data_IF_274603536029
#
_entry.id   IF_274603536029
#
_cell.length_a   1.000
_cell.length_b   1.000
_cell.length_c   1.000
_cell.angle_alpha   90.00
_cell.angle_beta   90.00
_cell.angle_gamma   90.00
#
_symmetry.space_group_name_H-M   'P 1'
#
loop_
_entity.id
_entity.type
_entity.pdbx_description
1 polymer ?
#
# COMPACT_ATOMS: atom_id res chain seq x y z
N UNK A 1 -3.71 3.53 12.43
CA UNK A 1 -3.05 3.26 10.92
C UNK A 1 -2.21 1.67 11.15
N UNK A 2 -2.27 1.26 9.89
CA UNK A 2 -1.61 0.28 9.89
C UNK A 2 -0.24 0.47 8.42
N UNK A 3 0.88 0.73 9.04
CA UNK A 3 2.07 1.05 8.30
C UNK A 3 2.88 0.17 7.68
N UNK A 4 2.95 0.21 6.71
CA UNK A 4 4.30 -0.96 6.31
C UNK A 4 5.41 -1.34 6.43
N UNK A 5 6.41 -0.51 7.40
CA UNK A 5 7.62 -0.26 7.91
C UNK A 5 7.03 -1.06 9.60
N UNK A 6 6.19 -0.44 10.30
CA UNK A 6 5.82 -0.79 11.34
C UNK A 6 5.18 -2.45 11.13
N UNK A 7 4.48 -2.48 10.01
CA UNK A 7 3.97 -3.98 10.29
C UNK A 7 5.28 -4.71 10.22
N UNK A 8 6.40 -4.59 9.65
CA UNK A 8 7.69 -5.22 8.95
C UNK A 8 8.48 -5.37 10.63
N UNK A 9 8.52 -4.65 11.08
CA UNK A 9 8.99 -4.63 12.75
C UNK A 9 8.08 -5.63 13.63
N UNK A 10 6.98 -5.62 13.64
CA UNK A 10 6.23 -6.43 14.52
C UNK A 10 6.07 -7.60 13.90
N UNK A 11 4.69 -7.30 13.16
CA UNK A 11 3.43 -8.67 12.79
C UNK A 11 4.16 -9.52 11.66
N UNK A 12 4.98 -8.76 10.84
CA UNK A 12 5.99 -9.51 9.44
C UNK A 12 7.08 -9.44 10.13
N UNK A 13 7.64 -9.40 10.95
CA UNK A 13 9.24 -9.68 11.31
C UNK A 13 9.75 -11.01 10.76
N UNK A 14 9.36 -11.34 10.36
CA UNK A 14 9.84 -12.84 9.63
C UNK A 14 9.70 -12.98 8.17
N UNK A 15 9.00 -11.69 7.57
CA UNK A 15 8.76 -12.16 6.40
C UNK A 15 10.20 -11.03 5.92
N UNK A 16 10.49 -11.47 4.52
CA UNK A 16 11.76 -10.84 3.69
C UNK A 16 10.88 -10.14 2.70
N UNK A 17 11.55 -9.54 1.57
CA UNK A 17 11.00 -8.74 0.43
C UNK A 17 10.56 -9.68 -0.88
N UNK A 18 10.01 -10.74 -1.05
CA UNK A 18 10.21 -11.92 -2.22
C UNK A 18 8.66 -11.43 -2.45
N UNK A 19 7.88 -11.32 -3.73
CA UNK A 19 6.64 -10.98 -3.97
C UNK A 19 5.82 -11.92 -3.10
N UNK A 20 5.98 -13.69 -2.46
CA UNK A 20 5.16 -13.87 -1.35
C UNK A 20 5.19 -13.57 -0.46
N UNK A 21 6.29 -12.97 0.44
CA UNK A 21 5.96 -12.36 1.31
C UNK A 21 5.53 -10.67 1.53
N UNK A 22 5.13 -10.15 0.46
CA UNK A 22 4.90 -8.97 0.19
C UNK A 22 3.67 -8.90 0.42
N UNK A 23 2.87 -10.32 -0.20
CA UNK A 23 1.87 -11.01 -0.43
C UNK A 23 1.24 -11.72 0.85
N UNK A 24 2.11 -11.91 1.85
CA UNK A 24 1.69 -12.44 2.69
C UNK A 24 1.45 -11.16 3.77
N UNK A 25 2.26 -10.55 4.13
CA UNK A 25 2.46 -8.94 4.78
C UNK A 25 0.66 -8.62 4.66
N UNK A 26 0.48 -8.24 2.94
CA UNK A 26 -0.89 -7.82 2.76
C UNK A 26 -1.93 -8.60 3.09
N UNK A 27 -1.77 -10.22 3.03
CA UNK A 27 -2.80 -10.99 3.45
C UNK A 27 -2.84 -10.47 5.22
N UNK A 28 -1.75 -10.37 6.08
CA UNK A 28 -1.96 -10.57 7.42
C UNK A 28 -1.99 -8.96 7.94
N UNK A 29 -2.05 -7.96 7.17
CA UNK A 29 -2.97 -6.82 7.49
C UNK A 29 -4.19 -6.80 7.38
N UNK A 30 -4.47 -7.44 6.61
CA UNK A 30 -6.02 -7.39 5.40
C UNK A 30 -6.68 -8.29 7.20
N UNK A 31 -6.17 -9.33 7.41
CA UNK A 31 -7.02 -9.99 8.92
C UNK A 31 -7.06 -9.19 10.13
N UNK A 32 -5.72 -8.31 10.20
CA UNK A 32 -6.05 -6.89 11.27
C UNK A 32 -6.84 -5.51 10.99
N UNK A 33 -7.16 -5.61 9.47
CA UNK A 33 -8.19 -4.43 9.39
C UNK A 33 -9.40 -4.72 9.56
N UNK A 34 -9.99 -6.09 9.04
CA UNK A 34 -11.17 -7.21 9.24
C UNK A 34 -11.13 -6.95 10.53
N UNK A 35 -10.35 -7.15 11.71
CA UNK A 35 -10.68 -7.16 12.98
C UNK A 35 -10.87 -6.25 13.84
N UNK A 36 -10.43 -5.30 13.22
CA UNK A 36 -10.40 -3.56 13.68
C UNK A 36 -11.53 -3.38 12.97
N UNK A 37 -11.99 -3.35 11.85
CA UNK A 37 -13.86 -3.06 11.15
C UNK A 37 -14.72 -3.89 11.98
N UNK A 38 -14.22 -5.50 12.61
CA UNK A 38 -15.73 -5.52 13.16
C UNK A 38 -15.60 -5.50 15.03
N UNK A 39 -14.88 -4.28 14.79
CA UNK A 39 -14.18 -3.35 16.51
C UNK A 39 -15.10 -2.39 16.25
N UNK A 40 -15.60 -1.82 15.17
CA UNK A 40 -16.02 -0.28 14.59
C UNK A 40 -14.90 0.53 14.48
N UNK A 41 -13.82 0.11 14.52
CA UNK A 41 -12.82 0.93 14.33
C UNK A 41 -12.46 0.89 12.80
N UNK A 42 -12.14 2.31 12.09
CA UNK A 42 -11.49 2.50 10.66
C UNK A 42 -10.70 2.73 10.43
N UNK A 43 -9.73 1.27 9.49
CA UNK A 43 -8.66 0.91 9.84
C UNK A 43 -7.92 1.93 8.38
N UNK A 44 -6.74 2.46 7.90
CA UNK A 44 -6.10 2.94 7.24
C UNK A 44 -4.79 2.24 7.21
N UNK A 45 -4.60 1.22 5.82
CA UNK A 45 -3.61 0.62 5.19
C UNK A 45 -2.60 1.08 4.83
N UNK A 46 -1.16 1.39 5.06
CA UNK A 46 -0.28 2.52 3.95
C UNK A 46 0.15 1.07 3.29
N UNK A 47 0.28 0.11 2.62
CA UNK A 47 1.44 -0.89 2.25
C UNK A 47 1.15 -0.58 0.53
N UNK A 48 2.50 -1.25 -0.12
CA UNK A 48 3.04 -0.99 -1.12
C UNK A 48 1.91 -1.69 -2.25
N UNK A 49 2.12 -2.71 -1.62
CA UNK A 49 0.55 -3.88 -2.44
C UNK A 49 1.07 -3.97 -4.27
N UNK A 50 2.14 -4.71 -4.71
CA UNK A 50 2.03 -4.31 -5.87
C UNK A 50 1.56 -5.33 -6.64
N UNK A 51 0.75 -6.08 -6.21
CA UNK A 51 -0.33 -7.38 -7.33
C UNK A 51 -1.41 -6.99 -7.11
N UNK A 52 -1.99 -7.30 -8.50
CA UNK A 52 -3.50 -6.70 -8.09
C UNK A 52 -4.59 -8.03 -7.50
N UNK A 53 -4.12 -9.37 -7.66
CA UNK A 53 -3.88 -10.52 -6.66
C UNK A 53 -4.29 -10.53 -5.54
N UNK A 54 -3.04 -9.54 -4.81
CA UNK A 54 -2.78 -9.69 -3.45
C UNK A 54 -3.73 -8.47 -2.91
N UNK A 55 -4.10 -7.36 -3.82
CA UNK A 55 -4.54 -6.27 -3.62
C UNK A 55 -6.66 -7.20 -3.63
N UNK A 56 -6.99 -7.77 -4.62
CA UNK A 56 -7.80 -8.68 -4.68
C UNK A 56 -8.20 -9.65 -3.48
N UNK A 57 -7.08 -10.15 -2.88
CA UNK A 57 -7.70 -11.06 -2.03
C UNK A 57 -7.49 -10.36 -0.83
N UNK A 58 -6.98 -8.94 -0.12
CA UNK A 58 -7.41 -8.27 0.88
C UNK A 58 -8.71 -7.36 1.14
N UNK A 59 -9.43 -6.98 -0.42
CA UNK A 59 -10.55 -7.37 -0.49
C UNK A 59 -11.52 -7.97 -0.08
N UNK A 60 -11.17 -8.77 -0.36
CA UNK A 60 -11.98 -10.26 0.11
C UNK A 60 -11.98 -10.97 1.30
N UNK A 61 -10.86 -10.42 2.04
CA UNK A 61 -10.87 -10.86 3.08
C UNK A 61 -11.85 -9.83 4.13
N UNK A 62 -11.26 -8.41 3.72
CA UNK A 62 -12.24 -7.08 4.87
C UNK A 62 -13.82 -6.88 3.91
N UNK A 63 -13.88 -7.67 3.35
CA UNK A 63 -15.73 -7.47 2.48
C UNK A 63 -15.46 -5.95 1.65
N UNK A 64 -16.26 -6.65 0.63
CA UNK A 64 -15.80 -5.44 -0.88
C UNK A 64 -17.29 -4.24 -0.35
N UNK A 65 -17.55 -4.26 1.21
CA UNK A 65 -18.59 -3.26 1.22
C UNK A 65 -17.67 -2.54 1.95
N UNK A 66 -16.71 -3.02 2.84
CA UNK A 66 -15.73 -2.71 4.25
C UNK A 66 -14.54 -2.00 3.41
N UNK A 67 -14.53 -2.26 2.34
CA UNK A 67 -12.83 -1.84 1.89
C UNK A 67 -13.25 -0.67 0.43
N UNK A 68 -11.68 0.16 0.48
CA UNK A 68 -11.80 1.27 -0.50
C UNK A 68 -10.13 1.18 -0.57
N UNK A 69 -9.86 1.12 -2.09
CA UNK A 69 -8.56 1.10 -2.88
C UNK A 69 -8.47 2.21 -3.37
N UNK A 70 -7.41 2.97 -2.62
CA UNK A 70 -6.85 4.21 -2.59
C UNK A 70 -5.57 3.97 -3.14
N UNK A 71 -5.37 4.51 -5.07
CA UNK A 71 -4.30 4.24 -5.89
C UNK A 71 -3.51 5.67 -5.89
N UNK A 72 -2.43 5.57 -4.66
CA UNK A 72 -1.83 6.61 -4.98
C UNK A 72 -0.47 6.50 -6.13
N UNK A 73 -1.17 7.52 -7.34
CA UNK A 73 -0.63 7.06 -8.90
C UNK A 73 0.31 8.08 -9.25
N UNK A 74 1.53 8.43 -8.34
CA UNK A 74 2.07 9.04 -8.42
C UNK A 74 3.81 8.73 -9.60
N UNK A 75 3.85 9.33 -10.50
CA UNK A 75 5.11 8.80 -11.27
C UNK A 75 6.35 8.45 -10.80
N UNK A 76 6.47 7.28 -11.38
CA UNK A 76 7.94 6.49 -10.47
C UNK A 76 9.22 7.96 -10.90
N UNK A 77 9.25 8.32 -11.66
CA UNK A 77 10.60 9.16 -11.98
C UNK A 77 10.47 10.22 -10.76
N UNK A 78 8.78 10.51 -10.05
CA UNK A 78 8.92 11.72 -9.20
C UNK A 78 9.39 10.75 -7.74
N UNK A 79 8.54 9.86 -7.49
CA UNK A 79 8.81 8.88 -6.42
C UNK A 79 10.66 8.73 -5.89
N UNK A 80 11.13 8.38 -7.39
CA UNK A 80 12.63 8.20 -7.17
C UNK A 80 13.33 9.52 -6.96
N UNK A 81 12.92 11.20 -7.27
CA UNK A 81 12.93 12.08 -7.01
C UNK A 81 13.18 12.42 -5.81
N UNK A 82 12.10 12.33 -5.07
CA UNK A 82 11.67 12.45 -3.48
C UNK A 82 12.73 11.28 -2.55
N UNK A 83 12.81 9.87 -3.22
CA UNK A 83 13.30 8.97 -2.48
C UNK A 83 13.53 9.23 -0.95
N UNK A 84 12.45 9.48 -0.19
CA UNK A 84 12.89 10.15 1.51
C UNK A 84 13.54 8.92 2.42
N UNK A 85 13.78 8.10 1.87
CA UNK A 85 14.42 6.60 2.38
C UNK A 85 15.73 6.31 2.12
N UNK A 86 16.02 6.66 1.06
CA UNK A 86 17.12 6.59 -0.12
C UNK A 86 16.93 5.06 -0.38
N UNK A 87 15.81 4.45 -0.45
CA UNK A 87 15.73 3.33 -0.67
C UNK A 87 15.37 2.94 -2.27
N UNK A 88 15.61 4.00 -3.63
CA UNK A 88 15.61 3.90 -5.01
C UNK A 88 17.18 4.09 -5.00
N UNK A 89 17.57 5.08 -4.52
CA UNK A 89 19.16 4.91 -4.36
C UNK A 89 19.75 3.60 -4.02
N UNK A 90 19.82 3.45 -3.03
CA UNK A 90 20.56 2.00 -2.69
C UNK A 90 20.17 0.97 -4.05
N UNK A 91 18.46 0.94 -4.36
CA UNK A 91 18.23 -0.34 -5.32
C UNK A 91 19.08 -0.23 -6.87
N UNK A 92 19.52 1.13 -6.90
CA UNK A 92 19.98 1.51 -8.43
C UNK A 92 21.96 0.82 -8.13
N UNK A 93 22.31 0.50 -6.96
CA UNK A 93 23.77 -0.07 -6.65
C UNK A 93 23.58 -1.52 -6.34
N UNK A 94 22.28 -2.11 -5.87
CA UNK A 94 22.12 -3.04 -5.07
C UNK A 94 21.03 -3.99 -5.89
N UNK A 95 20.67 -4.68 -6.86
CA UNK A 95 19.71 -4.89 -7.82
C UNK A 95 18.85 -5.74 -7.12
N UNK A 96 19.69 -6.65 -6.63
CA UNK A 96 18.89 -7.81 -5.52
C UNK A 96 17.82 -7.57 -4.79
N UNK A 97 17.73 -5.82 -3.94
CA UNK A 97 16.98 -5.35 -3.13
C UNK A 97 15.38 -5.81 -3.96
N UNK A 98 15.28 -6.02 -4.66
CA UNK A 98 13.50 -6.47 -5.70
C UNK A 98 12.97 -4.92 -5.30
N UNK A 99 13.39 -3.97 -5.55
CA UNK A 99 12.41 -2.61 -4.85
C UNK A 99 11.68 -2.21 -6.33
N UNK A 100 10.15 -2.26 -5.87
CA UNK A 100 8.97 -2.08 -6.78
C UNK A 100 8.86 -0.76 -7.76
N UNK A 101 8.91 -0.80 -9.01
CA UNK A 101 9.26 0.12 -9.80
C UNK A 101 10.47 -0.02 -10.25
N UNK A 102 11.27 -0.72 -9.66
CA UNK A 102 13.12 -0.71 -10.19
C UNK A 102 13.37 -1.87 -10.81
N UNK A 103 13.14 -3.11 -9.88
CA UNK A 103 13.25 -4.83 -9.82
C UNK A 103 12.10 -5.65 -10.35
N UNK A 104 11.12 -5.00 -9.67
CA UNK A 104 9.96 -5.53 -9.05
C UNK A 104 8.87 -5.03 -9.46
N UNK A 105 7.64 -5.43 -10.43
CA UNK A 105 6.62 -4.84 -10.94
C UNK A 105 5.86 -4.28 -9.85
N UNK A 106 5.09 -3.18 -10.68
CA UNK A 106 3.76 -2.91 -9.83
C UNK A 106 2.67 -3.12 -11.12
N UNK A 107 1.21 -3.57 -10.69
CA UNK A 107 0.30 -3.51 -11.76
C UNK A 107 -0.75 -2.76 -11.01
N UNK A 108 -0.85 -1.99 -11.60
CA UNK A 108 -1.79 -0.75 -11.29
C UNK A 108 -3.08 -1.12 -11.25
N UNK A 109 -3.89 -0.71 -10.14
CA UNK A 109 -5.18 -1.26 -9.97
C UNK A 109 -5.97 -0.49 -11.48
N UNK A 110 -7.09 -1.41 -11.77
CA UNK A 110 -7.80 -1.03 -12.90
C UNK A 110 -8.91 -0.54 -12.74
N UNK A 111 -9.62 -0.55 -11.11
CA UNK A 111 -10.88 -0.06 -10.75
C UNK A 111 -10.67 0.36 -9.09
N UNK A 112 -9.61 1.14 -9.44
CA UNK A 112 -9.58 2.05 -7.57
C UNK A 112 -10.75 2.89 -7.10
N UNK A 113 -11.65 2.81 -6.15
CA UNK A 113 -12.34 3.88 -6.11
C UNK A 113 -11.67 5.25 -5.55
N UNK A 114 -10.60 5.35 -5.55
CA UNK A 114 -9.79 6.44 -5.20
C UNK A 114 -8.37 6.73 -5.82
N UNK A 115 -7.91 7.46 -6.74
CA UNK A 115 -7.09 7.64 -7.32
C UNK A 115 -6.42 9.00 -7.20
N UNK A 116 -4.94 9.18 -7.05
CA UNK A 116 -4.39 10.20 -6.65
C UNK A 116 -2.87 10.52 -7.22
N UNK A 117 -2.85 11.61 -7.88
CA UNK A 117 -1.52 11.73 -7.95
C UNK A 117 -1.37 12.98 -7.01
N UNK A 118 -0.26 12.78 -6.32
CA UNK A 118 0.46 13.48 -5.56
C UNK A 118 1.67 14.49 -6.48
N UNK A 119 1.57 14.76 -7.39
CA UNK A 119 2.70 15.65 -8.16
C UNK A 119 1.98 16.48 -8.75
N UNK A 120 0.75 16.19 -8.82
CA UNK A 120 -0.63 17.30 -9.33
C UNK A 120 -1.66 17.81 -8.53
N UNK A 121 -1.49 16.96 -7.04
CA UNK A 121 -2.41 17.10 -6.12
C UNK A 121 -1.55 17.56 -4.81
N UNK A 122 -2.11 18.84 -4.13
CA UNK A 122 -1.68 18.92 -2.70
C UNK A 122 -2.42 18.15 -1.77
N UNK A 123 -1.39 17.98 -0.36
CA UNK A 123 -1.43 17.21 0.52
C UNK A 123 -3.34 17.68 1.22
N UNK A 124 -3.48 18.69 1.42
CA UNK A 124 -4.86 19.09 1.45
C UNK A 124 -5.78 18.39 1.10
N UNK A 125 -6.01 18.58 -0.47
CA UNK A 125 -6.59 18.38 -1.39
C UNK A 125 -7.06 16.62 -1.26
N UNK A 126 -6.00 16.05 -1.26
CA UNK A 126 -5.24 14.70 -1.20
C UNK A 126 -6.25 14.06 0.11
N UNK A 127 -6.26 14.01 1.27
CA UNK A 127 -6.68 14.18 2.64
C UNK A 127 -8.43 14.41 2.14
N UNK A 128 -8.80 15.62 1.75
CA UNK A 128 -9.90 15.77 1.00
C UNK A 128 -10.93 15.00 0.35
N UNK A 129 -10.25 14.05 -0.22
CA UNK A 129 -10.50 13.48 -1.58
C UNK A 129 -10.86 11.72 -0.78
N UNK A 130 -9.57 11.12 0.08
CA UNK A 130 -9.43 10.46 1.35
C UNK A 130 -10.97 10.23 1.71
N UNK A 131 -11.07 11.52 2.53
CA UNK A 131 -12.16 11.90 3.66
C UNK A 131 -13.20 11.60 3.55
N UNK A 132 -13.75 11.44 1.55
CA UNK A 132 -14.91 11.47 1.46
C UNK A 132 -15.52 9.87 1.24
N UNK A 133 -14.38 8.86 1.18
CA UNK A 133 -14.81 7.45 1.14
C UNK A 133 -14.42 6.76 2.98
N UNK A 134 -14.43 7.29 4.18
CA UNK A 134 -14.54 7.38 5.35
C UNK A 134 -15.74 7.74 6.01
N UNK A 135 -16.82 6.18 6.31
CA UNK A 135 -17.86 6.33 7.15
C UNK A 135 -17.64 6.53 8.48
N UNK A 136 -18.30 7.91 8.72
CA UNK A 136 -18.72 8.27 10.42
C UNK A 136 -19.66 7.41 10.76
#
# INVERSE_FOLDING_TARGET
MLDGDEIRQGLSKDLGFSLADREEQGRRTAEMARLLNLNGISAIVALVSPSMRGRALARGIIGHDKFVEAYISTPLHICQQRDPKGWYAKAKQNPALQLTGVSAPYEAPISAECVIDTSQTDLADAIRQLSTFLRT
#
